data_IF_469643125849
#
_entry.id   IF_469643125849
#
_cell.length_a   1.000
_cell.length_b   1.000
_cell.length_c   1.000
_cell.angle_alpha   90.00
_cell.angle_beta   90.00
_cell.angle_gamma   90.00
#
_symmetry.space_group_name_H-M   'P 1'
#
loop_
_entity.id
_entity.type
_entity.pdbx_description
1 polymer ?
#
# COMPACT_ATOMS: atom_id res chain seq x y z
N UNK A 1 -3.78 -12.46 -15.90
CA UNK A 1 -4.56 -10.54 -15.64
C UNK A 1 -4.41 -10.43 -13.90
N UNK A 2 -3.80 -9.17 -13.82
CA UNK A 2 -3.72 -8.61 -12.23
C UNK A 2 -5.28 -7.95 -12.53
N UNK A 3 -6.22 -8.19 -11.29
CA UNK A 3 -7.45 -7.08 -11.28
C UNK A 3 -6.16 -5.56 -10.39
N UNK A 4 -6.89 -4.83 -10.73
CA UNK A 4 -6.69 -3.46 -10.06
C UNK A 4 -8.55 -3.13 -9.40
N UNK A 5 -7.71 -2.69 -8.16
CA UNK A 5 -9.02 -2.15 -7.56
C UNK A 5 -8.63 -0.81 -7.60
N UNK A 6 -9.59 0.01 -7.94
CA UNK A 6 -9.33 1.74 -7.15
C UNK A 6 -9.49 1.63 -5.72
N UNK A 7 -8.76 3.08 -5.21
CA UNK A 7 -8.39 3.28 -3.55
C UNK A 7 -10.24 4.12 -3.78
N UNK A 8 -10.68 4.22 -2.54
CA UNK A 8 -11.53 5.25 -2.32
C UNK A 8 -11.20 6.04 -1.68
N UNK A 9 -11.68 7.34 -1.96
CA UNK A 9 -10.74 8.36 -1.71
C UNK A 9 -11.78 9.10 -0.24
N UNK A 10 -12.58 8.99 -0.06
CA UNK A 10 -13.70 9.41 0.84
C UNK A 10 -13.98 8.31 1.70
N UNK A 11 -14.63 8.26 2.77
CA UNK A 11 -14.62 7.37 3.66
C UNK A 11 -13.81 6.05 4.77
N UNK A 12 -14.83 5.58 5.42
CA UNK A 12 -13.90 5.06 6.35
C UNK A 12 -12.92 4.10 5.96
N UNK A 13 -12.99 3.22 4.64
CA UNK A 13 -12.11 2.52 4.01
C UNK A 13 -11.25 3.24 3.46
N UNK A 14 -10.85 4.43 3.04
CA UNK A 14 -9.83 4.88 2.33
C UNK A 14 -9.46 5.34 3.65
N UNK A 15 -9.41 5.70 5.04
CA UNK A 15 -8.72 5.84 6.36
C UNK A 15 -7.66 4.53 6.20
N UNK A 16 -8.67 3.25 6.41
CA UNK A 16 -8.10 2.09 6.20
C UNK A 16 -7.16 1.67 5.48
N UNK A 17 -7.24 2.02 4.37
CA UNK A 17 -6.07 2.03 3.19
C UNK A 17 -5.04 2.72 3.43
N UNK A 18 -4.99 3.87 3.73
CA UNK A 18 -4.03 4.84 4.08
C UNK A 18 -3.16 4.87 4.76
N UNK A 19 -3.62 4.25 5.70
CA UNK A 19 -2.86 3.30 7.36
C UNK A 19 -2.15 2.05 6.65
N UNK A 20 -2.85 1.35 5.97
CA UNK A 20 -2.37 0.04 5.54
C UNK A 20 -1.02 0.38 4.80
N UNK A 21 -0.91 1.45 3.55
CA UNK A 21 0.32 1.99 2.60
C UNK A 21 1.20 2.12 3.27
N UNK A 22 1.30 2.75 4.53
CA UNK A 22 2.51 3.48 5.39
C UNK A 22 3.02 3.82 4.70
N UNK A 23 3.11 4.35 3.35
CA UNK A 23 3.98 5.31 2.37
C UNK A 23 4.25 6.86 2.97
N UNK A 24 5.15 7.25 3.67
CA UNK A 24 5.35 8.52 3.56
C UNK A 24 6.31 9.45 2.58
N UNK A 25 5.35 10.18 2.39
CA UNK A 25 6.02 11.40 1.41
C UNK A 25 7.37 12.13 1.24
N UNK A 26 8.19 12.60 0.90
CA UNK A 26 9.49 12.94 1.09
C UNK A 26 9.35 14.17 2.53
N UNK A 27 8.36 15.05 2.12
CA UNK A 27 8.58 16.46 3.32
C UNK A 27 7.60 15.56 4.75
N UNK A 28 7.69 14.32 4.63
CA UNK A 28 6.90 13.76 5.49
C UNK A 28 5.56 13.66 6.22
N UNK A 29 4.96 14.11 4.93
CA UNK A 29 3.15 13.77 5.35
C UNK A 29 2.83 12.57 5.20
N UNK A 30 1.86 12.11 5.36
CA UNK A 30 1.37 10.66 5.06
C UNK A 30 0.38 10.58 3.20
N UNK A 31 1.09 9.75 2.96
CA UNK A 31 0.56 9.43 1.27
C UNK A 31 -0.78 9.63 1.37
N UNK A 32 -1.68 9.73 0.45
CA UNK A 32 -3.16 10.24 0.27
C UNK A 32 -3.02 9.57 -1.15
N UNK A 33 -3.96 8.72 -1.18
CA UNK A 33 -4.57 8.32 -2.90
C UNK A 33 -5.52 9.67 -3.46
N UNK A 34 -5.54 9.67 -4.49
CA UNK A 34 -5.96 10.17 -5.81
C UNK A 34 -6.97 9.16 -6.63
N UNK A 35 -7.71 9.94 -7.43
CA UNK A 35 -8.85 9.37 -8.62
C UNK A 35 -8.33 8.08 -9.69
N UNK A 36 -7.14 8.18 -9.51
CA UNK A 36 -6.07 6.73 -10.74
C UNK A 36 -5.17 5.76 -9.41
N UNK A 37 -5.44 6.16 -8.08
CA UNK A 37 -4.69 5.42 -7.19
C UNK A 37 -5.25 4.12 -7.30
N UNK A 38 -4.76 2.98 -7.48
CA UNK A 38 -5.04 1.77 -7.97
C UNK A 38 -4.60 0.64 -6.88
N UNK A 39 -4.55 -0.53 -6.48
CA UNK A 39 -3.93 -1.37 -5.78
C UNK A 39 -4.32 -2.70 -6.66
N UNK A 40 -3.26 -3.18 -6.84
CA UNK A 40 -3.53 -4.58 -7.45
C UNK A 40 -4.07 -5.95 -6.51
N UNK A 41 -4.59 -6.94 -7.33
CA UNK A 41 -5.12 -8.26 -6.54
C UNK A 41 -4.34 -8.76 -5.65
N UNK A 42 -3.27 -8.96 -5.56
CA UNK A 42 -2.04 -9.67 -5.23
C UNK A 42 -2.04 -9.10 -3.87
N UNK A 43 -2.46 -7.64 -3.65
CA UNK A 43 -1.88 -7.33 -2.06
C UNK A 43 -3.63 -7.65 -1.15
N UNK A 44 -4.01 -8.70 -1.60
CA UNK A 44 -5.76 -8.94 -0.88
C UNK A 44 -5.54 -10.08 -0.85
N UNK A 45 -6.09 -10.98 0.19
CA UNK A 45 -6.06 -12.50 0.87
C UNK A 45 -6.98 -12.83 -0.16
N UNK A 46 -6.50 -14.24 -0.65
CA UNK A 46 -7.30 -14.45 -1.54
C UNK A 46 -7.28 -14.38 -2.94
N UNK A 47 -6.28 -12.89 -3.32
CA UNK A 47 -5.84 -12.53 -4.41
C UNK A 47 -6.96 -11.91 -5.05
N UNK A 48 -8.14 -11.17 -4.57
CA UNK A 48 -9.51 -10.66 -4.49
C UNK A 48 -9.70 -9.41 -3.30
N UNK A 49 -10.26 -8.46 -3.21
CA UNK A 49 -11.03 -7.76 -2.64
C UNK A 49 -12.11 -8.07 -2.07
N UNK A 50 -12.31 -8.01 -1.00
CA UNK A 50 -13.60 -8.06 -0.08
C UNK A 50 -14.31 -6.80 0.30
N UNK A 51 -15.84 -6.39 0.40
CA UNK A 51 -16.48 -5.62 0.62
C UNK A 51 -17.06 -5.29 2.42
N UNK A 52 -16.46 -6.73 2.77
CA UNK A 52 -17.22 -6.83 4.00
C UNK A 52 -16.06 -6.35 5.43
N UNK A 53 -16.61 -5.45 5.94
CA UNK A 53 -15.82 -4.66 7.01
C UNK A 53 -14.74 -5.60 7.34
N UNK A 54 -15.53 -6.43 8.36
CA UNK A 54 -14.42 -7.59 8.81
C UNK A 54 -13.92 -8.81 7.98
N UNK A 55 -13.74 -8.73 6.73
CA UNK A 55 -13.56 -9.69 5.83
C UNK A 55 -11.73 -9.03 6.18
N UNK A 56 -10.71 -10.10 6.03
CA UNK A 56 -9.62 -9.79 5.99
C UNK A 56 -8.75 -9.36 4.02
N UNK A 57 -9.55 -9.52 3.90
CA UNK A 57 -9.26 -9.18 2.18
C UNK A 57 -9.92 -7.51 2.07
N UNK A 58 -10.74 -6.81 2.89
CA UNK A 58 -11.20 -5.88 3.14
C UNK A 58 -10.36 -4.80 2.86
N UNK A 59 -9.52 -4.31 3.49
CA UNK A 59 -8.47 -4.06 3.28
C UNK A 59 -6.57 -4.44 2.40
N UNK A 60 -6.41 -4.05 1.99
CA UNK A 60 -4.93 -4.13 1.30
C UNK A 60 -3.50 -5.23 2.78
N UNK A 61 -3.53 -6.36 2.92
CA UNK A 61 -2.32 -6.71 4.08
C UNK A 61 -1.04 -7.15 3.81
N UNK A 62 -1.21 -8.10 2.36
CA UNK A 62 0.43 -8.03 1.65
C UNK A 62 1.10 -7.34 0.63
N UNK A 63 1.95 -6.89 1.48
CA UNK A 63 3.58 -6.26 1.25
C UNK A 63 4.22 -7.33 0.35
N UNK A 64 4.41 -7.39 -0.51
CA UNK A 64 5.70 -7.89 -1.42
C UNK A 64 6.92 -7.66 -1.04
N UNK A 65 7.79 -8.59 -0.49
CA UNK A 65 9.28 -8.12 -0.65
C UNK A 65 10.26 -6.95 -1.24
N UNK A 66 9.62 -6.99 -2.66
CA UNK A 66 9.76 -5.96 -4.08
C UNK A 66 9.59 -4.66 -2.96
N UNK A 67 9.07 -4.32 -2.27
CA UNK A 67 8.39 -3.08 -1.99
C UNK A 67 9.34 -2.76 -0.83
N UNK A 68 10.09 -3.87 0.29
CA UNK A 68 11.12 -3.56 1.29
C UNK A 68 12.02 -2.89 1.18
N UNK A 69 12.01 -1.79 1.34
CA UNK A 69 13.57 -0.93 0.99
C UNK A 69 14.38 -1.67 1.31
N UNK A 70 15.50 -1.95 0.30
CA UNK A 70 16.48 -2.61 0.56
C UNK A 70 17.88 -1.67 1.28
N UNK A 71 17.96 -1.39 2.79
CA UNK A 71 19.43 -1.05 3.92
C UNK A 71 20.32 -0.66 3.01
N UNK A 72 20.58 0.55 2.78
CA UNK A 72 22.17 0.96 1.73
C UNK A 72 22.83 0.24 2.54
N UNK A 73 23.72 -0.37 1.81
CA UNK A 73 24.80 -1.01 2.09
C UNK A 73 25.91 0.03 2.69
N UNK A 74 26.16 -0.35 3.85
CA UNK A 74 27.11 1.19 5.08
C UNK A 74 28.37 0.69 4.16
N UNK A 75 28.60 0.00 3.89
CA UNK A 75 30.05 0.18 2.98
C UNK A 75 30.30 1.46 2.28
N UNK A 76 29.14 1.71 1.28
CA UNK A 76 29.11 2.70 0.41
C UNK A 76 29.29 4.06 0.53
N UNK A 77 28.83 4.07 2.22
CA UNK A 77 28.08 5.64 2.84
C UNK A 77 29.74 6.29 3.32
N UNK A 78 31.14 5.46 3.43
CA UNK A 78 32.15 6.15 3.89
C UNK A 78 33.15 6.73 3.47
N UNK A 79 33.02 6.82 2.01
CA UNK A 79 33.95 7.33 0.87
C UNK A 79 33.84 8.37 -0.07
N UNK A 80 32.86 9.35 0.72
CA UNK A 80 32.72 10.59 0.35
C UNK A 80 33.29 12.03 0.78
#
# INVERSE_FOLDING_TARGET
MLKAYHIPVVGERCQAWISAVRRINPGGTTWKPNASSRICSDHFVGKSKSDISHHPSYVHSIFPSVYRKKMPNQERAKSR
#
